data_IF_371418653645
#
_entry.id   IF_371418653645
#
_cell.length_a   1.000
_cell.length_b   1.000
_cell.length_c   1.000
_cell.angle_alpha   90.00
_cell.angle_beta   90.00
_cell.angle_gamma   90.00
#
_symmetry.space_group_name_H-M   'P 1'
#
loop_
_entity.id
_entity.type
_entity.pdbx_description
1 polymer ?
#
# COMPACT_ATOMS: atom_id res chain seq x y z
N UNK A 1 17.78 25.51 2.29
CA UNK A 1 17.08 25.32 1.43
C UNK A 1 15.40 25.62 1.56
N UNK A 2 15.01 26.73 1.15
CA UNK A 2 13.21 27.27 1.81
C UNK A 2 12.51 25.82 1.33
N UNK A 3 11.53 25.57 2.54
CA UNK A 3 10.83 24.46 2.49
C UNK A 3 9.61 24.67 1.41
N UNK A 4 9.43 25.99 0.56
CA UNK A 4 8.57 26.43 -0.43
C UNK A 4 8.86 25.89 -1.19
N UNK A 5 10.52 26.74 -1.50
CA UNK A 5 11.62 25.93 -2.90
C UNK A 5 10.88 24.41 -3.57
N UNK A 6 11.42 23.33 -2.44
CA UNK A 6 11.36 21.96 -2.53
C UNK A 6 9.98 21.52 -2.96
N UNK A 7 8.84 22.65 -2.73
CA UNK A 7 7.55 22.18 -2.75
C UNK A 7 7.37 22.31 -4.62
N UNK A 8 8.23 23.88 -4.91
CA UNK A 8 7.80 23.95 -6.58
C UNK A 8 8.49 22.95 -7.14
N UNK A 9 9.97 22.86 -6.72
CA UNK A 9 10.99 21.65 -7.39
C UNK A 9 10.62 19.88 -7.61
N UNK A 10 9.21 19.89 -6.66
CA UNK A 10 8.50 18.70 -7.04
C UNK A 10 7.45 18.74 -7.55
N UNK A 11 6.99 20.08 -7.81
CA UNK A 11 6.05 19.96 -8.69
C UNK A 11 6.12 20.15 -9.99
N UNK A 12 7.62 21.14 -10.41
CA UNK A 12 8.31 21.23 -11.46
C UNK A 12 8.60 19.81 -12.13
N UNK A 13 9.08 18.39 -10.96
CA UNK A 13 9.67 17.12 -11.68
C UNK A 13 8.17 16.61 -11.81
N UNK A 14 6.72 16.56 -11.43
CA UNK A 14 5.91 16.38 -12.20
C UNK A 14 5.55 16.48 -13.27
N UNK A 15 5.52 17.78 -13.59
CA UNK A 15 4.92 18.56 -15.00
C UNK A 15 6.25 17.76 -15.98
N UNK A 16 7.47 17.82 -15.75
CA UNK A 16 8.34 17.10 -16.44
C UNK A 16 8.00 15.45 -16.65
N UNK A 17 7.17 14.54 -15.79
CA UNK A 17 6.75 13.07 -16.02
C UNK A 17 5.78 13.06 -17.06
N UNK A 18 5.20 13.93 -16.06
CA UNK A 18 3.44 14.43 -17.04
C UNK A 18 3.70 15.01 -18.42
N UNK A 19 4.90 15.70 -19.17
CA UNK A 19 5.11 15.59 -20.25
C UNK A 19 5.32 14.55 -21.55
N UNK A 20 5.94 13.58 -20.42
CA UNK A 20 6.36 12.23 -21.23
C UNK A 20 5.10 11.26 -21.94
N UNK A 21 4.15 11.10 -21.00
CA UNK A 21 2.54 10.79 -21.48
C UNK A 21 1.80 12.01 -22.44
N UNK A 22 2.49 12.72 -22.89
CA UNK A 22 2.04 13.79 -23.95
C UNK A 22 2.58 13.32 -25.00
N UNK A 23 3.36 12.48 -24.94
CA UNK A 23 4.04 12.01 -26.09
C UNK A 23 3.73 10.97 -27.07
N UNK A 24 3.52 10.86 -28.02
CA UNK A 24 2.87 9.62 -29.08
C UNK A 24 3.63 8.34 -29.02
N UNK A 25 4.47 8.46 -27.35
CA UNK A 25 5.71 6.87 -27.03
C UNK A 25 4.60 6.40 -26.64
N UNK A 26 4.57 5.31 -26.70
CA UNK A 26 3.86 3.97 -26.62
C UNK A 26 4.01 3.58 -25.05
N UNK A 27 5.67 3.46 -24.99
CA UNK A 27 6.79 3.68 -23.39
C UNK A 27 6.99 4.52 -23.24
N UNK A 28 5.68 5.48 -22.33
CA UNK A 28 6.47 6.73 -21.80
C UNK A 28 7.72 7.02 -20.82
N UNK A 29 7.52 5.46 -20.37
CA UNK A 29 8.17 5.77 -19.04
C UNK A 29 9.90 4.91 -19.40
N UNK A 30 10.66 5.34 -18.67
CA UNK A 30 12.10 4.40 -18.29
C UNK A 30 11.94 3.75 -17.16
N UNK A 31 13.26 2.89 -17.84
CA UNK A 31 13.06 1.58 -16.50
C UNK A 31 13.51 2.27 -15.25
N UNK A 32 13.56 3.08 -14.71
CA UNK A 32 14.11 3.47 -13.23
C UNK A 32 12.42 3.82 -12.90
N UNK A 33 11.86 4.51 -13.59
CA UNK A 33 9.82 5.05 -13.65
C UNK A 33 9.26 3.53 -13.48
N UNK A 34 9.92 2.64 -14.11
CA UNK A 34 8.95 1.31 -14.30
C UNK A 34 9.64 0.72 -13.00
N UNK A 35 10.72 0.39 -12.44
CA UNK A 35 10.97 -0.36 -11.22
C UNK A 35 10.54 0.60 -9.86
N UNK A 36 10.22 1.89 -9.97
CA UNK A 36 9.53 3.11 -8.70
C UNK A 36 8.04 1.96 -8.77
N UNK A 37 7.09 2.45 -9.91
CA UNK A 37 6.27 1.90 -9.70
C UNK A 37 5.91 0.22 -9.43
N UNK A 38 6.77 -0.32 -9.49
CA UNK A 38 6.69 -1.95 -9.53
C UNK A 38 7.07 -2.18 -7.92
N UNK A 39 8.10 -1.53 -7.38
CA UNK A 39 8.09 -1.18 -5.61
C UNK A 39 6.74 -0.60 -4.83
N UNK A 40 6.05 0.43 -5.76
CA UNK A 40 4.75 1.15 -5.20
C UNK A 40 3.64 -0.19 -5.02
N UNK A 41 3.74 -0.72 -6.43
CA UNK A 41 2.49 -1.92 -6.85
C UNK A 41 2.86 -2.58 -5.51
N UNK A 42 3.55 -3.08 -5.06
CA UNK A 42 3.98 -3.77 -4.18
C UNK A 42 3.31 -3.31 -2.65
N UNK A 43 3.64 -2.37 -2.05
CA UNK A 43 3.80 -1.57 -1.30
C UNK A 43 2.17 -1.31 -1.06
N UNK A 44 1.37 -1.21 -2.17
CA UNK A 44 0.01 -0.80 -1.91
C UNK A 44 -1.19 -2.34 -1.88
N UNK A 45 -0.59 -3.19 -3.19
CA UNK A 45 -1.48 -4.46 -3.03
C UNK A 45 -1.68 -5.47 -1.88
N UNK A 46 -0.51 -5.62 -1.02
CA UNK A 46 -0.32 -6.38 -0.01
C UNK A 46 -0.01 -6.01 1.82
N UNK A 47 0.04 -6.64 2.32
CA UNK A 47 0.20 -6.16 3.75
C UNK A 47 1.96 -5.85 3.98
N UNK A 48 2.11 -5.60 4.73
CA UNK A 48 3.82 -5.01 5.17
C UNK A 48 4.85 -6.36 5.66
N UNK A 49 5.92 -6.56 4.22
CA UNK A 49 6.42 -7.56 4.72
C UNK A 49 8.02 -7.08 5.03
N UNK A 50 8.26 -5.48 6.06
CA UNK A 50 9.22 -4.64 6.60
C UNK A 50 9.64 -5.70 7.57
N UNK A 51 10.78 -6.20 7.47
CA UNK A 51 11.81 -6.75 8.75
C UNK A 51 12.48 -6.24 9.78
N UNK A 52 12.52 -4.56 9.25
CA UNK A 52 13.14 -3.64 10.26
C UNK A 52 12.16 -2.89 10.74
N UNK A 53 11.89 -2.03 11.82
CA UNK A 53 11.56 -0.83 12.18
C UNK A 53 11.53 0.19 11.43
N UNK A 54 12.89 0.45 10.77
CA UNK A 54 13.23 1.52 9.73
C UNK A 54 12.14 1.23 8.39
N UNK A 55 12.29 0.18 8.23
CA UNK A 55 11.45 -0.64 6.86
C UNK A 55 10.13 -0.27 6.93
N UNK A 56 9.32 -0.51 8.42
CA UNK A 56 8.05 -0.06 9.05
C UNK A 56 7.63 1.00 8.51
N UNK A 57 9.05 2.16 9.64
CA UNK A 57 8.39 3.17 9.24
C UNK A 57 8.51 4.31 7.38
N UNK A 58 9.10 3.27 7.25
CA UNK A 58 9.35 3.77 5.61
C UNK A 58 7.88 3.75 4.90
N UNK A 59 7.82 2.16 5.14
CA UNK A 59 6.38 2.09 4.12
C UNK A 59 5.25 2.43 4.90
N UNK A 60 4.89 2.62 6.00
CA UNK A 60 3.85 3.68 7.00
C UNK A 60 3.99 5.28 6.12
N UNK A 61 4.98 5.63 6.38
CA UNK A 61 5.11 6.90 5.71
C UNK A 61 4.48 6.98 3.99
N UNK A 62 4.94 5.95 3.30
CA UNK A 62 4.83 6.02 2.24
C UNK A 62 3.45 5.54 1.91
N UNK A 63 2.66 5.01 2.40
CA UNK A 63 1.13 4.67 2.42
C UNK A 63 0.30 6.03 2.55
N UNK A 64 0.47 6.50 4.15
CA UNK A 64 0.18 7.71 4.16
C UNK A 64 0.15 9.04 3.37
N UNK A 65 1.65 9.05 2.75
CA UNK A 65 1.45 10.03 1.52
C UNK A 65 0.35 9.73 -0.04
N UNK A 66 0.88 8.50 -0.19
CA UNK A 66 0.28 7.92 -1.14
C UNK A 66 -2.01 8.09 -0.74
N UNK A 67 -2.28 7.82 0.48
CA UNK A 67 -3.25 7.67 0.79
C UNK A 67 -3.95 9.17 0.70
N UNK A 68 -2.87 10.30 1.51
CA UNK A 68 -3.46 11.94 0.83
C UNK A 68 -3.27 12.07 -0.28
N UNK A 69 -2.12 12.36 -1.32
CA UNK A 69 -2.49 12.53 -2.21
C UNK A 69 -3.64 11.83 -3.48
N UNK A 70 -4.10 10.56 -3.39
CA UNK A 70 -4.87 9.95 -3.46
C UNK A 70 -6.27 11.03 -3.26
N UNK A 71 -6.21 10.92 -2.16
CA UNK A 71 -7.96 11.73 -1.50
C UNK A 71 -7.93 13.59 -2.11
N UNK A 72 -6.88 14.03 -2.46
CA UNK A 72 -6.67 15.21 -2.76
C UNK A 72 -6.52 15.79 -4.14
N UNK A 73 -5.84 14.63 -4.57
CA UNK A 73 -5.07 15.41 -5.84
C UNK A 73 -5.65 13.90 -7.02
N UNK A 74 -6.49 12.89 -6.84
CA UNK A 74 -6.69 11.84 -8.01
C UNK A 74 -5.47 10.42 -8.01
N UNK A 75 -5.85 10.25 -9.00
CA UNK A 75 -5.16 8.71 -9.14
C UNK A 75 -4.12 8.54 -9.73
N UNK A 76 -3.85 9.51 -10.93
CA UNK A 76 -3.25 10.41 -11.87
C UNK A 76 -1.97 11.04 -11.29
N UNK A 77 -2.55 12.14 -10.06
CA UNK A 77 -1.30 12.97 -9.38
C UNK A 77 -0.97 11.63 -8.71
N UNK A 78 -0.95 11.12 -8.10
CA UNK A 78 -0.66 9.48 -7.26
C UNK A 78 0.33 9.06 -8.32
N UNK A 79 -0.02 8.73 -9.41
CA UNK A 79 0.67 7.94 -10.64
C UNK A 79 1.91 8.23 -10.72
N UNK A 80 1.82 9.93 -11.05
CA UNK A 80 3.12 10.65 -11.54
C UNK A 80 4.37 10.72 -9.85
N UNK A 81 3.59 11.19 -9.43
CA UNK A 81 4.26 11.25 -8.10
C UNK A 81 5.02 9.46 -7.68
N UNK A 82 4.40 8.71 -7.51
CA UNK A 82 5.07 7.16 -7.62
C UNK A 82 5.87 6.97 -8.70
N UNK A 83 5.57 7.67 -9.48
CA UNK A 83 6.79 7.12 -11.04
C UNK A 83 8.09 7.67 -11.15
N UNK A 84 7.99 9.26 -9.99
CA UNK A 84 9.07 10.00 -9.67
C UNK A 84 9.61 10.23 -8.58
N UNK A 85 9.41 9.41 -7.55
CA UNK A 85 9.68 8.92 -6.75
C UNK A 85 9.43 7.67 -6.09
N UNK A 86 11.06 7.16 -5.05
CA UNK A 86 10.86 5.63 -4.73
C UNK A 86 9.50 5.71 -3.24
N UNK A 87 9.60 4.63 -2.90
CA UNK A 87 8.60 4.46 -1.29
C UNK A 87 9.85 5.02 -0.17
N UNK A 88 11.33 4.86 -0.37
CA UNK A 88 12.00 5.38 0.99
C UNK A 88 12.66 6.76 0.10
N UNK A 89 12.40 7.45 -1.19
CA UNK A 89 13.09 8.53 -1.39
C UNK A 89 12.05 9.72 -1.46
N UNK A 90 10.82 10.02 -0.36
CA UNK A 90 9.53 10.51 -0.92
C UNK A 90 10.02 11.92 -0.11
N UNK A 91 9.77 12.96 -0.41
CA UNK A 91 10.42 14.29 0.21
C UNK A 91 10.02 14.37 1.50
N UNK A 92 10.81 14.80 2.23
CA UNK A 92 10.17 15.29 3.76
C UNK A 92 9.78 16.63 3.77
N UNK A 93 8.38 16.26 4.10
CA UNK A 93 7.11 17.09 3.95
C UNK A 93 7.08 18.09 5.04
N UNK A 94 7.73 19.16 5.16
CA UNK A 94 7.82 20.38 6.47
C UNK A 94 6.92 21.25 5.93
N UNK A 95 6.86 21.55 5.08
CA UNK A 95 6.05 22.71 4.52
C UNK A 95 4.48 22.30 4.62
N UNK A 96 3.67 23.33 5.13
CA UNK A 96 2.40 23.19 5.73
C UNK A 96 1.69 23.36 4.48
N UNK A 97 1.52 24.08 3.69
CA UNK A 97 1.35 24.40 1.86
C UNK A 97 1.46 23.05 0.98
N UNK A 98 2.49 22.33 1.31
CA UNK A 98 2.33 21.15 0.45
C UNK A 98 1.22 20.72 -0.44
N UNK A 99 0.56 20.25 0.86
CA UNK A 99 -0.58 19.49 -0.06
C UNK A 99 -1.38 20.05 -0.62
N UNK A 100 -1.54 21.20 -0.23
CA UNK A 100 -2.27 22.28 -1.02
C UNK A 100 -2.30 22.47 -2.93
N UNK A 101 -0.42 23.14 -2.52
CA UNK A 101 -0.08 23.14 -3.67
C UNK A 101 0.00 22.01 -4.32
N UNK A 102 -0.13 20.56 -3.87
CA UNK A 102 -0.08 19.47 -4.84
C UNK A 102 -1.66 19.24 -5.81
N UNK A 103 -2.71 19.83 -4.53
CA UNK A 103 -4.33 19.44 -4.96
C UNK A 103 -4.56 20.74 -5.97
N UNK A 104 -4.02 21.49 -5.92
CA UNK A 104 -4.44 23.04 -6.99
C UNK A 104 -3.67 22.44 -8.16
N UNK A 105 -2.71 22.24 -8.17
CA UNK A 105 -1.93 21.85 -9.08
C UNK A 105 -2.32 20.03 -10.00
N UNK A 106 -2.83 19.57 -9.53
CA UNK A 106 -3.74 18.42 -9.37
C UNK A 106 -5.20 18.75 -10.71
N UNK A 107 -5.82 20.25 -10.03
CA UNK A 107 -6.88 20.56 -10.43
C UNK A 107 -6.90 21.28 -11.63
N UNK A 108 -5.26 21.87 -11.64
CA UNK A 108 -5.35 22.43 -13.15
C UNK A 108 -4.91 21.98 -14.19
N UNK A 109 -4.30 20.81 -14.30
CA UNK A 109 -3.66 19.74 -14.78
C UNK A 109 -4.72 19.27 -15.86
N UNK A 110 -4.93 19.41 -17.31
CA UNK A 110 -5.40 18.05 -18.01
C UNK A 110 -4.24 16.74 -18.28
N UNK A 111 -4.92 16.14 -17.79
CA UNK A 111 -3.93 14.60 -17.95
C UNK A 111 -4.43 13.97 -19.26
N UNK A 112 -3.31 13.62 -19.87
CA UNK A 112 -2.76 13.30 -21.07
C UNK A 112 -3.68 11.07 -21.15
N UNK A 113 -4.67 11.13 -22.02
CA UNK A 113 -5.56 9.63 -22.02
C UNK A 113 -4.30 8.56 -22.25
N UNK A 114 -3.59 8.53 -22.26
CA UNK A 114 -1.92 7.89 -22.34
C UNK A 114 -2.06 7.32 -20.59
N UNK A 115 -1.52 8.50 -20.19
CA UNK A 115 -1.45 8.40 -18.52
C UNK A 115 -2.83 7.89 -17.67
N UNK A 116 -3.98 8.38 -18.15
CA UNK A 116 -5.10 7.77 -17.65
C UNK A 116 -5.58 6.38 -17.82
N UNK A 117 -5.12 5.65 -18.71
CA UNK A 117 -5.38 4.74 -19.46
C UNK A 117 -4.10 3.88 -18.26
N UNK A 118 -2.79 4.26 -18.66
CA UNK A 118 -1.70 3.47 -17.72
C UNK A 118 -2.09 3.75 -16.11
N UNK A 119 -2.81 4.83 -15.67
CA UNK A 119 -3.30 4.51 -14.25
C UNK A 119 -4.33 3.67 -13.76
N UNK A 120 -4.94 3.83 -14.91
CA UNK A 120 -6.56 2.75 -14.54
C UNK A 120 -5.65 1.31 -15.18
N UNK A 121 -5.21 1.10 -15.56
CA UNK A 121 -4.45 -0.58 -15.65
C UNK A 121 -3.68 -0.62 -14.35
N UNK A 122 -2.69 0.40 -13.88
CA UNK A 122 -2.23 0.15 -12.66
C UNK A 122 -2.82 -0.38 -11.53
N UNK A 123 -3.92 0.62 -11.02
CA UNK A 123 -5.08 0.42 -10.16
C UNK A 123 -5.80 -1.22 -10.26
N UNK A 124 -6.26 -1.32 -11.37
CA UNK A 124 -7.28 -2.78 -11.44
C UNK A 124 -6.14 -3.51 -11.30
N UNK A 125 -5.27 -3.58 -11.57
CA UNK A 125 -3.70 -4.66 -10.91
C UNK A 125 -3.50 -4.77 -9.42
N UNK A 126 -3.58 -3.82 -8.94
CA UNK A 126 -3.68 -3.50 -7.62
C UNK A 126 -4.92 -4.21 -7.01
N UNK A 127 -6.40 -3.91 -7.37
CA UNK A 127 -7.28 -4.05 -7.02
C UNK A 127 -7.33 -5.84 -7.24
N UNK A 128 -7.16 -6.66 -8.40
CA UNK A 128 -6.73 -8.09 -8.50
C UNK A 128 -5.72 -8.32 -7.19
N UNK A 129 -4.86 -8.31 -7.31
CA UNK A 129 -4.00 -8.33 -5.96
C UNK A 129 -4.38 -8.81 -4.71
N UNK A 130 -4.92 -7.62 -4.18
CA UNK A 130 -5.56 -7.16 -3.06
C UNK A 130 -7.21 -8.45 -2.73
N UNK A 131 -7.55 -8.91 -3.90
CA UNK A 131 -8.30 -9.65 -3.86
C UNK A 131 -7.75 -11.15 -4.00
N UNK A 132 -6.86 -11.62 -4.47
CA UNK A 132 -6.06 -13.09 -4.40
C UNK A 132 -5.50 -12.87 -3.31
N UNK A 133 -5.17 -12.12 -2.38
CA UNK A 133 -5.05 -11.90 -0.80
C UNK A 133 -6.07 -12.42 0.20
N UNK A 134 -7.53 -11.93 -0.45
CA UNK A 134 -8.60 -11.90 0.46
C UNK A 134 -9.22 -13.04 -0.09
N UNK A 135 -8.75 -13.81 -0.43
CA UNK A 135 -9.66 -15.36 -1.05
C UNK A 135 -9.59 -15.76 0.34
N UNK A 136 -10.49 -16.33 1.06
CA UNK A 136 -9.97 -17.39 2.27
C UNK A 136 -9.47 -19.05 1.50
N UNK A 137 -8.45 -19.84 2.09
CA UNK A 137 -8.59 -20.67 1.30
C UNK A 137 -9.43 -21.99 2.27
N UNK A 138 -10.99 -21.97 1.12
CA UNK A 138 -11.81 -22.93 1.98
C UNK A 138 -11.28 -24.35 1.42
N UNK A 139 -10.13 -24.62 2.29
CA UNK A 139 -9.82 -26.16 2.89
C UNK A 139 -11.28 -26.42 3.36
N UNK A 140 -12.36 -27.04 2.50
CA UNK A 140 -13.53 -28.18 2.86
C UNK A 140 -12.24 -29.18 2.79
N UNK A 141 -12.00 -29.49 4.29
CA UNK A 141 -12.14 -30.57 4.97
C UNK A 141 -13.26 -31.46 5.28
N UNK A 142 -13.89 -32.61 4.07
CA UNK A 142 -14.45 -32.92 3.67
C UNK A 142 -14.41 -33.85 5.10
N UNK A 143 -15.30 -33.88 5.88
CA UNK A 143 -15.25 -34.79 7.00
C UNK A 143 -15.61 -36.21 6.91
N UNK A 144 -15.00 -36.88 6.19
CA UNK A 144 -15.26 -38.36 5.90
C UNK A 144 -15.58 -38.77 7.60
N UNK A 145 -17.02 -39.12 7.26
CA UNK A 145 -17.79 -39.83 8.75
C UNK A 145 -17.07 -41.23 8.44
N UNK A 146 -16.50 -42.02 9.59
CA UNK A 146 -16.80 -43.47 10.04
C UNK A 146 -16.54 -43.36 10.75
N UNK A 147 -17.56 -44.20 11.74
CA UNK A 147 -18.01 -44.36 12.78
C UNK A 147 -17.16 -45.47 13.75
N UNK A 148 -16.71 -44.98 15.00
CA UNK A 148 -16.39 -46.35 16.01
C UNK A 148 -15.03 -46.14 16.63
N UNK A 149 -14.70 -45.70 17.59
CA UNK A 149 -14.13 -45.99 18.67
C UNK A 149 -14.28 -45.24 20.05
N UNK A 150 -15.12 -45.75 21.15
CA UNK A 150 -14.42 -45.64 22.43
C UNK A 150 -13.21 -45.47 22.57
N UNK A 151 -13.04 -44.29 23.44
CA UNK A 151 -12.00 -44.90 24.72
C UNK A 151 -12.53 -43.67 26.15
N UNK A 152 -13.18 -44.14 26.63
CA UNK A 152 -13.52 -43.58 27.76
C UNK A 152 -12.65 -42.84 28.68
N UNK A 153 -12.55 -41.95 29.20
CA UNK A 153 -11.83 -41.51 30.32
C UNK A 153 -12.70 -40.04 30.64
N UNK A 154 -13.44 -39.74 31.41
CA UNK A 154 -14.44 -38.52 31.81
C UNK A 154 -14.30 -38.68 33.19
N UNK A 155 -13.41 -39.00 34.46
CA UNK A 155 -13.34 -38.32 35.50
C UNK A 155 -14.55 -37.66 36.07
N UNK A 156 -15.14 -37.73 37.13
CA UNK A 156 -16.40 -37.20 37.58
C UNK A 156 -16.19 -37.25 39.19
N UNK A 157 -15.96 -35.94 39.64
CA UNK A 157 -16.64 -34.90 40.59
C UNK A 157 -15.91 -35.13 41.87
N UNK A 158 -15.51 -33.70 42.40
CA UNK A 158 -15.64 -33.64 43.74
C UNK A 158 -16.27 -33.78 44.86
N UNK A 159 -16.26 -33.26 46.27
CA UNK A 159 -15.07 -32.70 46.97
C UNK A 159 -15.46 -33.47 48.49
N UNK A 160 -14.16 -32.73 49.47
CA UNK A 160 -14.94 -32.58 50.65
C UNK A 160 -13.22 -31.96 51.83
N UNK A 161 -13.63 -31.08 52.03
CA UNK A 161 -12.84 -31.04 53.70
C UNK A 161 -12.42 -31.79 54.55
N UNK A 162 -11.20 -32.26 54.82
CA UNK A 162 -11.05 -31.85 56.20
C UNK A 162 -9.59 -31.88 56.66
N UNK A 163 -9.62 -31.11 57.95
CA UNK A 163 -8.20 -30.44 58.63
C UNK A 163 -7.28 -31.67 58.93
N UNK A 164 -6.08 -31.45 60.14
CA UNK A 164 -5.71 -32.35 60.93
C UNK A 164 -4.10 -32.90 59.88
N UNK A 165 -2.87 -32.89 60.60
CA UNK A 165 -2.11 -31.93 61.75
C UNK A 165 -0.75 -31.96 61.48
N UNK A 166 -0.29 -31.34 62.51
CA UNK A 166 1.31 -31.02 62.63
C UNK A 166 2.32 -32.66 62.62
N UNK A 167 3.08 -32.83 62.46
CA UNK A 167 4.69 -32.47 63.36
C UNK A 167 5.42 -33.08 62.68
#
# INVERSE_FOLDING_TARGET
MDSAQKTTDFLRRLEQVLLTFGSRDPAPLNYLQSQRLQKWKALLSGPTLAKSRTQKHIQRYARQFASKIFKIAGRETLYLCMTEYSVSGLPKIKYSGFYSAIEEWGQSVRFPELLTKKTSEFWETIDILRGEVRAPEGQSYSDNSSPGRRLSYEGNFSPVRSNSGNL
#
